data_IF_488717118221
#
_entry.id   IF_488717118221
#
_cell.length_a   1.000
_cell.length_b   1.000
_cell.length_c   1.000
_cell.angle_alpha   90.00
_cell.angle_beta   90.00
_cell.angle_gamma   90.00
#
_symmetry.space_group_name_H-M   'P 1'
#
loop_
_entity.id
_entity.type
_entity.pdbx_description
1 polymer ?
#
# COMPACT_ATOMS: atom_id res chain seq x y z
N UNK A 1 -12.91 -12.98 -43.54
CA UNK A 1 -12.87 -12.82 -41.89
C UNK A 1 -11.88 -13.92 -41.87
N UNK A 2 -10.01 -13.88 -41.11
CA UNK A 2 -8.90 -14.43 -41.49
C UNK A 2 -9.03 -15.35 -40.34
N UNK A 3 -9.98 -15.57 -39.35
CA UNK A 3 -9.70 -16.51 -38.13
C UNK A 3 -10.69 -17.74 -39.05
N UNK A 4 -11.39 -17.61 -39.84
CA UNK A 4 -12.57 -18.57 -40.54
C UNK A 4 -11.64 -19.65 -40.86
N UNK A 5 -10.83 -19.25 -41.69
CA UNK A 5 -10.04 -20.37 -42.83
C UNK A 5 -9.18 -21.34 -41.84
N UNK A 6 -8.49 -21.11 -40.80
CA UNK A 6 -7.83 -22.13 -40.02
C UNK A 6 -8.63 -22.93 -38.70
N UNK A 7 -9.92 -22.36 -38.79
CA UNK A 7 -10.99 -23.18 -37.27
C UNK A 7 -10.32 -24.89 -37.09
N UNK A 8 -10.27 -25.97 -38.29
CA UNK A 8 -9.72 -26.56 -37.73
C UNK A 8 -8.56 -27.43 -37.76
N UNK A 9 -7.32 -26.27 -38.08
CA UNK A 9 -6.06 -26.25 -37.66
C UNK A 9 -5.37 -25.80 -36.36
N UNK A 10 -6.26 -24.92 -35.90
CA UNK A 10 -6.20 -24.34 -34.54
C UNK A 10 -5.78 -24.75 -33.17
N UNK A 11 -6.20 -26.46 -32.45
CA UNK A 11 -5.94 -27.14 -31.92
C UNK A 11 -4.17 -27.82 -32.49
N UNK A 12 -3.59 -27.48 -33.48
CA UNK A 12 -2.29 -27.73 -33.56
C UNK A 12 -2.03 -26.84 -32.97
N UNK A 13 -1.64 -25.78 -33.45
CA UNK A 13 -1.38 -24.22 -32.66
C UNK A 13 -0.97 -24.56 -31.71
N UNK A 14 0.48 -24.46 -31.40
CA UNK A 14 0.97 -24.52 -29.52
C UNK A 14 0.67 -22.65 -29.59
N UNK A 15 -0.40 -22.60 -27.94
CA UNK A 15 -0.43 -21.85 -27.16
C UNK A 15 0.71 -21.19 -26.91
N UNK A 16 0.87 -20.14 -27.19
CA UNK A 16 2.17 -19.08 -26.22
C UNK A 16 1.63 -19.05 -24.79
N UNK A 17 2.87 -19.80 -24.08
CA UNK A 17 2.69 -19.29 -22.48
C UNK A 17 3.17 -18.42 -22.10
N UNK A 18 2.66 -16.99 -22.00
CA UNK A 18 3.12 -16.32 -21.12
C UNK A 18 2.92 -16.42 -19.64
N UNK A 19 4.03 -16.08 -18.91
CA UNK A 19 3.90 -16.18 -17.29
C UNK A 19 4.88 -14.02 -17.00
N UNK A 20 4.18 -13.74 -16.28
CA UNK A 20 4.44 -12.48 -15.62
C UNK A 20 5.10 -13.02 -14.61
N UNK A 21 6.77 -12.06 -14.62
CA UNK A 21 7.90 -12.78 -13.46
C UNK A 21 8.02 -11.62 -12.91
N UNK A 22 7.59 -10.08 -13.51
CA UNK A 22 8.35 -9.16 -12.91
C UNK A 22 7.13 -8.42 -12.11
N UNK A 23 6.23 -9.03 -11.16
CA UNK A 23 5.33 -9.05 -10.47
C UNK A 23 5.90 -8.35 -9.30
N UNK A 24 6.42 -8.93 -8.71
CA UNK A 24 7.28 -8.21 -6.91
C UNK A 24 8.13 -6.82 -7.71
N UNK A 25 8.58 -6.48 -8.48
CA UNK A 25 9.08 -5.44 -9.13
C UNK A 25 8.29 -4.19 -9.42
N UNK A 26 6.98 -4.99 -9.83
CA UNK A 26 5.67 -3.77 -10.13
C UNK A 26 5.23 -3.46 -8.94
N UNK A 27 5.07 -4.95 -7.74
CA UNK A 27 4.68 -4.28 -6.53
C UNK A 27 5.61 -3.21 -5.66
N UNK A 28 7.01 -3.39 -6.06
CA UNK A 28 7.86 -2.73 -4.67
C UNK A 28 7.49 -0.97 -5.32
N UNK A 29 7.70 -1.05 -7.17
CA UNK A 29 7.23 0.29 -7.62
C UNK A 29 5.92 1.17 -6.73
N UNK A 30 4.75 0.22 -6.70
CA UNK A 30 3.31 0.78 -5.89
C UNK A 30 3.65 1.16 -4.70
N UNK A 31 4.35 0.43 -4.21
CA UNK A 31 4.62 0.66 -2.89
C UNK A 31 5.52 2.10 -2.49
N UNK A 32 6.29 2.12 -3.48
CA UNK A 32 7.06 3.87 -3.11
C UNK A 32 6.71 5.00 -3.89
N UNK A 33 5.34 4.41 -4.71
CA UNK A 33 4.50 5.45 -4.94
C UNK A 33 3.64 6.21 -3.68
N UNK A 34 3.40 5.66 -2.65
CA UNK A 34 2.78 5.97 -1.71
C UNK A 34 3.64 6.30 -0.52
N UNK A 35 5.26 6.01 -0.80
CA UNK A 35 5.88 6.31 0.66
C UNK A 35 6.51 7.45 0.91
N UNK A 36 6.12 7.98 2.20
CA UNK A 36 6.25 9.65 2.33
C UNK A 36 6.87 9.44 4.18
N UNK A 37 8.24 9.57 3.77
CA UNK A 37 9.05 9.87 5.30
C UNK A 37 8.94 11.43 5.82
N UNK A 38 8.33 11.40 6.79
CA UNK A 38 8.24 12.88 7.62
C UNK A 38 9.30 12.94 8.90
N UNK A 39 9.71 13.81 8.77
CA UNK A 39 10.94 14.38 10.07
C UNK A 39 9.90 15.04 11.11
N UNK A 40 9.32 14.42 12.10
CA UNK A 40 9.06 15.39 13.61
C UNK A 40 9.75 15.55 14.33
N UNK A 41 9.76 16.94 14.83
CA UNK A 41 10.55 17.21 15.48
C UNK A 41 10.48 16.73 17.36
N UNK A 42 11.21 16.51 18.02
CA UNK A 42 11.41 16.06 19.49
C UNK A 42 10.77 16.49 19.60
N UNK A 43 10.42 18.00 20.02
CA UNK A 43 9.73 18.97 20.97
C UNK A 43 8.07 18.47 20.49
N UNK A 44 7.59 18.42 19.31
CA UNK A 44 6.33 17.76 18.79
C UNK A 44 6.06 16.31 19.28
N UNK A 45 6.68 15.24 19.78
CA UNK A 45 7.24 14.20 20.32
C UNK A 45 6.98 14.37 21.45
N UNK A 46 7.45 14.68 22.48
CA UNK A 46 7.45 15.69 24.12
C UNK A 46 6.21 15.87 24.05
N UNK A 47 5.06 16.61 23.44
CA UNK A 47 3.71 17.14 23.09
C UNK A 47 2.71 16.32 23.05
N UNK A 48 3.31 15.05 22.11
CA UNK A 48 2.06 14.34 21.95
C UNK A 48 1.79 13.16 22.98
N UNK A 49 3.12 12.91 24.00
CA UNK A 49 2.38 12.45 25.59
C UNK A 49 1.56 12.78 26.36
N UNK A 50 0.23 11.88 26.53
CA UNK A 50 -0.85 12.28 27.37
C UNK A 50 -0.67 12.67 28.61
N UNK A 51 -0.90 13.93 29.43
CA UNK A 51 -0.73 13.89 30.63
C UNK A 51 -1.59 12.86 31.78
N UNK A 52 -0.70 12.47 32.69
CA UNK A 52 -1.43 11.36 33.58
C UNK A 52 -2.91 12.03 34.17
N UNK A 53 -3.75 11.27 33.93
CA UNK A 53 -5.19 11.84 34.25
C UNK A 53 -5.76 10.93 35.33
N UNK A 54 -6.81 11.42 36.31
CA UNK A 54 -7.30 11.38 37.68
C UNK A 54 -8.48 10.69 37.52
N UNK A 55 -9.38 11.24 36.34
CA UNK A 55 -10.65 11.01 35.90
C UNK A 55 -10.72 9.44 35.13
N UNK A 56 -12.17 9.35 34.90
CA UNK A 56 -12.16 7.93 34.73
C UNK A 56 -12.93 8.05 33.29
N UNK A 57 -12.12 7.30 32.68
CA UNK A 57 -12.33 6.95 30.41
C UNK A 57 -11.22 8.01 29.71
N UNK A 58 -11.49 7.65 28.54
CA UNK A 58 -10.34 8.42 27.77
C UNK A 58 -9.04 7.55 27.17
N UNK A 59 -8.48 8.21 26.20
CA UNK A 59 -7.22 7.54 25.53
C UNK A 59 -6.22 8.25 26.34
N UNK A 60 -5.41 6.95 26.58
CA UNK A 60 -4.28 7.54 27.69
C UNK A 60 -2.69 8.13 27.07
N UNK A 61 -2.68 7.58 25.50
CA UNK A 61 -1.43 7.68 25.43
C UNK A 61 -1.44 8.88 24.62
N UNK A 62 -1.74 9.44 23.92
CA UNK A 62 -1.88 10.90 23.18
C UNK A 62 -2.64 12.02 23.75
N UNK A 63 -1.97 13.16 23.75
CA UNK A 63 -2.66 14.23 23.50
C UNK A 63 -3.28 14.64 22.78
N UNK A 64 -4.32 15.82 22.76
CA UNK A 64 -5.47 16.22 21.71
C UNK A 64 -4.49 16.80 20.64
N UNK A 65 -3.33 17.39 21.14
CA UNK A 65 -2.13 18.24 19.71
C UNK A 65 -1.94 16.94 18.84
N UNK A 66 -1.86 15.63 19.12
CA UNK A 66 -1.64 14.41 18.64
C UNK A 66 -2.30 14.17 17.26
N UNK A 67 -4.01 14.63 17.98
CA UNK A 67 -5.24 14.31 17.06
C UNK A 67 -5.91 15.64 17.29
N UNK A 68 -5.73 16.43 15.94
CA UNK A 68 -6.54 17.83 15.49
C UNK A 68 -7.58 17.08 14.50
N UNK A 69 -8.57 17.96 14.07
CA UNK A 69 -9.31 17.75 13.39
C UNK A 69 -9.31 18.47 12.03
#
# INVERSE_FOLDING_TARGET
MPHKFNAGRRDKIPKQKQRVTNWAEYNEGLRWRGDLTVWISEDAIGLWSAARRTTRGGQRRYSNLAIEL
#
